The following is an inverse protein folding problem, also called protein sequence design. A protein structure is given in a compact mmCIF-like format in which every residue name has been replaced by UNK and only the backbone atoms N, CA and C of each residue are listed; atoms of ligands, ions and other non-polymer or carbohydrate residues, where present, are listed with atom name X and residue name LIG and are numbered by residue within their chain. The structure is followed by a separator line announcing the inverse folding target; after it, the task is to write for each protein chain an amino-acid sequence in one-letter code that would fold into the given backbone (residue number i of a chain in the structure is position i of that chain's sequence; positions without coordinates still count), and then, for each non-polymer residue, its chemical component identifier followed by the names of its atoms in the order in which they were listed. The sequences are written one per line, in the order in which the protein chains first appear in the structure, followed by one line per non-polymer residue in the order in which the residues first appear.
data_IF_916549068129
#
_entry.id   IF_916549068129
#
_cell.length_a   1.000
_cell.length_b   1.000
_cell.length_c   1.000
_cell.angle_alpha   90.00
_cell.angle_beta   90.00
_cell.angle_gamma   90.00
#
_symmetry.space_group_name_H-M   'P 1'
#
loop_
_entity.id
_entity.type
_entity.pdbx_description
1 polymer ?
#
# COMPACT_ATOMS: atom_id res chain seq x y z
N UNK A 1 21.12 2.81 -2.88
CA UNK A 1 20.92 1.59 -2.54
C UNK A 1 19.44 1.66 -2.16
N UNK A 2 18.53 0.72 -2.82
CA UNK A 2 16.91 1.13 -2.45
C UNK A 2 16.50 0.64 -1.15
N UNK A 3 15.21 2.17 -1.03
CA UNK A 3 15.33 1.92 0.62
C UNK A 3 14.11 0.43 0.32
N UNK A 4 14.09 0.15 1.29
CA UNK A 4 13.74 -0.93 2.13
C UNK A 4 11.97 -0.34 2.48
N UNK A 5 10.97 -1.50 1.75
CA UNK A 5 9.40 -1.07 1.85
C UNK A 5 9.81 -0.68 3.54
N UNK A 6 8.50 0.47 4.11
CA UNK A 6 8.53 0.43 5.40
C UNK A 6 7.01 1.27 5.89
N UNK A 7 6.39 1.12 4.93
CA UNK A 7 4.90 2.51 4.93
C UNK A 7 3.42 0.82 4.81
N UNK A 8 3.44 0.48 5.50
CA UNK A 8 2.17 -0.51 5.39
C UNK A 8 1.09 -0.18 6.14
N UNK A 9 0.18 0.84 6.05
CA UNK A 9 -1.17 0.98 6.84
C UNK A 9 -2.31 0.14 6.06
N UNK A 10 -3.40 0.08 6.93
CA UNK A 10 -4.39 -0.63 6.87
C UNK A 10 -5.18 0.24 6.08
N UNK A 11 -5.03 1.59 6.60
CA UNK A 11 -6.44 2.70 5.77
C UNK A 11 -4.98 3.81 4.78
N UNK A 12 -5.33 3.87 3.86
CA UNK A 12 -4.67 4.79 2.90
C UNK A 12 -5.00 5.81 3.03
N UNK A 13 -5.97 6.98 2.97
CA UNK A 13 -6.41 7.82 2.97
C UNK A 13 -7.56 8.14 3.20
N UNK A 14 -7.62 9.57 4.23
CA UNK A 14 -9.13 9.95 4.72
C UNK A 14 -8.75 11.44 5.60
N UNK A 15 -9.15 12.41 4.53
CA UNK A 15 -9.25 13.36 4.47
C UNK A 15 -10.32 14.31 3.96
N UNK A 16 -10.22 15.56 4.44
CA UNK A 16 -11.08 16.49 3.80
C UNK A 16 -10.50 17.81 3.04
N UNK A 17 -10.70 17.43 1.54
CA UNK A 17 -10.17 18.58 0.43
C UNK A 17 -11.25 19.36 0.13
N UNK A 18 -11.36 20.87 0.23
CA UNK A 18 -12.09 21.99 -0.10
C UNK A 18 -11.93 22.26 -1.77
N UNK A 19 -12.73 21.72 -2.55
CA UNK A 19 -12.92 21.58 -4.08
C UNK A 19 -13.45 23.42 -4.43
N UNK A 20 -12.34 23.95 -4.47
CA UNK A 20 -12.49 25.77 -5.30
C UNK A 20 -14.09 25.31 -6.13
N UNK A 21 -13.75 27.17 -6.47
CA UNK A 21 -14.87 27.00 -7.34
C UNK A 21 -14.67 26.73 -8.79
N UNK A 22 -13.63 26.07 -8.99
CA UNK A 22 -13.45 25.45 -10.09
C UNK A 22 -13.81 23.87 -10.43
N UNK A 23 -15.06 23.66 -9.07
CA UNK A 23 -14.99 22.26 -9.32
C UNK A 23 -14.70 20.96 -8.99
N UNK A 24 -13.15 20.83 -9.80
CA UNK A 24 -12.02 19.94 -9.19
C UNK A 24 -10.88 20.25 -7.94
N UNK A 25 -10.12 19.46 -8.09
CA UNK A 25 -8.81 19.40 -7.08
C UNK A 25 -8.07 18.70 -7.23
N UNK A 26 -6.74 18.26 -7.52
CA UNK A 26 -5.68 17.50 -7.72
C UNK A 26 -5.00 17.51 -6.10
N UNK A 27 -4.89 16.04 -5.83
CA UNK A 27 -3.91 15.56 -4.18
C UNK A 27 -2.89 15.06 -4.82
N UNK A 28 -1.66 15.52 -4.50
CA UNK A 28 -0.64 14.63 -4.49
C UNK A 28 -0.42 14.10 -3.53
N UNK A 29 -0.17 12.62 -3.58
CA UNK A 29 -0.63 11.65 -2.32
C UNK A 29 0.25 10.25 -2.69
N UNK A 30 1.31 9.67 -1.73
CA UNK A 30 2.06 8.69 -2.03
C UNK A 30 1.47 7.48 -1.48
N UNK A 31 1.65 6.74 -2.91
CA UNK A 31 0.92 5.26 -2.54
C UNK A 31 1.75 4.66 -1.54
N UNK A 32 1.00 3.91 -0.60
CA UNK A 32 1.71 2.59 -0.04
C UNK A 32 2.33 1.56 -0.52
N UNK A 33 3.67 1.40 0.57
CA UNK A 33 3.86 0.14 0.12
C UNK A 33 3.54 -1.49 -0.27
N UNK A 34 2.31 -1.47 0.28
CA UNK A 34 1.68 -2.52 0.41
C UNK A 34 1.12 -3.01 -1.30
N UNK A 35 1.21 -3.76 -1.78
CA UNK A 35 1.30 -4.21 -3.40
C UNK A 35 0.04 -5.01 -3.34
N UNK A 36 -1.09 -4.17 -3.39
CA UNK A 36 -2.91 -4.40 -3.53
C UNK A 36 -3.57 -4.09 -4.49
N UNK A 37 -4.75 -3.61 -4.08
CA UNK A 37 -5.92 -3.30 -4.63
C UNK A 37 -6.53 -2.19 -3.78
N UNK A 38 -6.24 -0.92 -3.94
CA UNK A 38 -6.93 0.36 -3.42
C UNK A 38 -8.20 0.67 -3.81
N UNK A 39 -9.05 0.67 -3.22
CA UNK A 39 -10.58 0.89 -3.69
C UNK A 39 -10.71 2.67 -2.30
N UNK A 40 -11.25 3.09 -3.23
CA UNK A 40 -11.37 4.78 -2.64
C UNK A 40 -13.11 5.27 -2.64
N UNK A 41 -13.44 5.76 -1.88
CA UNK A 41 -14.75 6.17 -1.71
C UNK A 41 -14.72 7.60 -1.90
N UNK A 42 -15.25 8.75 -2.28
CA UNK A 42 -15.68 10.14 -1.88
C UNK A 42 -16.79 10.67 -1.77
N UNK A 43 -16.81 11.81 -0.97
CA UNK A 43 -18.62 12.06 -0.68
C UNK A 43 -17.62 13.98 -0.85
N UNK A 44 -19.23 14.52 -1.29
CA UNK A 44 -19.01 16.16 -1.45
C UNK A 44 -20.09 16.78 -0.67
N UNK A 45 -20.14 18.08 -0.07
CA UNK A 45 -21.17 18.77 0.38
C UNK A 45 -20.41 20.23 0.17
N UNK A 46 -21.63 20.71 -0.23
CA UNK A 46 -21.99 22.23 -1.06
C UNK A 46 -23.67 22.60 -0.84
N UNK A 47 -23.26 24.43 -1.33
CA UNK A 47 -24.54 24.74 -1.06
C UNK A 47 -26.50 24.37 -1.66
N UNK A 48 -25.45 23.81 -2.63
CA UNK A 48 -26.66 22.39 -3.68
C UNK A 48 -26.89 21.34 -3.18
N UNK A 49 -26.44 20.92 -2.21
CA UNK A 49 -26.83 19.65 -1.32
C UNK A 49 -25.26 18.74 -1.35
N UNK A 50 -25.83 17.46 -1.22
CA UNK A 50 -24.30 16.17 -1.58
C UNK A 50 -24.89 15.17 -2.20
N UNK A 51 -23.12 15.39 -2.48
CA UNK A 51 -22.67 14.06 -3.49
C UNK A 51 -22.13 13.15 -3.15
N UNK A 52 -22.48 11.82 -3.84
CA UNK A 52 -21.21 10.73 -3.51
C UNK A 52 -20.86 10.36 -4.55
N UNK A 53 -19.26 9.76 -5.00
CA UNK A 53 -18.87 9.70 -5.90
C UNK A 53 -19.00 8.05 -5.63
N UNK A 54 -18.72 7.29 -7.24
CA UNK A 54 -18.63 5.98 -7.44
C UNK A 54 -17.28 5.45 -6.85
N UNK A 55 -16.92 4.46 -6.27
CA UNK A 55 -16.13 4.08 -5.58
C UNK A 55 -14.79 3.68 -7.31
N UNK A 56 -13.87 4.27 -6.80
CA UNK A 56 -12.45 4.40 -7.63
C UNK A 56 -11.56 2.89 -7.18
N UNK A 57 -10.51 2.72 -7.98
CA UNK A 57 -10.12 1.71 -8.02
C UNK A 57 -8.18 1.68 -8.52
N UNK A 58 -7.57 1.34 -7.54
CA UNK A 58 -6.17 1.68 -7.93
C UNK A 58 -5.11 0.28 -7.54
N UNK A 59 -4.68 -0.17 -8.48
CA UNK A 59 -4.06 -1.13 -8.32
C UNK A 59 -1.95 -0.96 -7.66
N UNK A 60 -1.82 -1.15 -6.78
CA UNK A 60 -0.33 -0.70 -6.73
C UNK A 60 0.94 -2.20 -6.47
N UNK A 61 1.44 -2.49 -7.26
CA UNK A 61 1.71 -3.21 -8.09
C UNK A 61 3.62 -2.56 -8.09
N UNK A 62 4.28 -3.79 -7.80
CA UNK A 62 5.71 -4.16 -8.67
C UNK A 62 6.08 -5.49 -8.90
N UNK A 63 6.90 -5.49 -9.66
CA UNK A 63 7.40 -6.93 -10.84
C UNK A 63 8.37 -7.57 -9.60
N UNK A 64 8.78 -6.93 -8.51
CA UNK A 64 9.67 -8.01 -8.06
C UNK A 64 9.32 -7.50 -6.40
N UNK A 65 9.18 -8.71 -5.47
CA UNK A 65 9.11 -8.11 -3.82
C UNK A 65 9.26 -9.07 -3.21
N UNK A 66 9.23 -9.17 -2.30
CA UNK A 66 9.54 -10.34 -0.95
C UNK A 66 8.07 -9.95 0.35
N UNK A 67 7.47 -10.89 0.20
CA UNK A 67 6.23 -11.16 1.22
C UNK A 67 6.91 -11.83 2.36
N UNK A 68 6.38 -11.55 3.50
CA UNK A 68 6.83 -12.49 4.97
C UNK A 68 5.49 -12.71 5.67
N UNK A 69 5.28 -14.16 6.08
CA UNK A 69 4.36 -14.60 6.34
C UNK A 69 4.65 -14.31 7.97
N UNK A 70 4.31 -13.12 8.36
CA UNK A 70 4.14 -12.83 9.82
C UNK A 70 3.14 -13.44 11.16
N UNK A 71 3.49 -13.99 11.96
CA UNK A 71 2.25 -13.85 12.49
C UNK A 71 1.57 -12.96 13.22
N UNK A 72 0.17 -12.99 13.61
CA UNK A 72 -0.03 -11.26 14.82
C UNK A 72 0.81 -11.29 16.06
N UNK A 73 1.24 -12.32 16.68
CA UNK A 73 1.97 -12.67 17.91
C UNK A 73 3.28 -13.98 17.91
N UNK A 74 4.09 -13.50 18.39
CA UNK A 74 5.41 -14.35 18.80
C UNK A 74 5.48 -13.99 20.27
N UNK A 75 6.07 -15.23 20.97
CA UNK A 75 6.49 -15.86 22.34
C UNK A 75 7.72 -15.43 22.65
N UNK A 76 7.91 -14.46 24.00
CA UNK A 76 9.45 -14.10 24.21
C UNK A 76 10.48 -15.50 24.73
N UNK A 77 11.40 -15.45 23.87
CA UNK A 77 12.14 -16.55 24.06
C UNK A 77 11.73 -18.11 23.28
N UNK A 78 10.60 -17.94 22.53
CA UNK A 78 10.30 -19.17 21.76
C UNK A 78 10.64 -19.11 20.28
N UNK A 79 11.28 -19.75 19.65
CA UNK A 79 11.68 -19.79 18.40
C UNK A 79 10.35 -19.98 17.16
N UNK A 80 10.62 -19.27 16.53
CA UNK A 80 9.59 -19.36 15.45
C UNK A 80 9.88 -19.21 14.12
N UNK A 81 9.30 -20.15 12.85
CA UNK A 81 9.47 -20.00 11.71
C UNK A 81 8.95 -19.03 10.95
N UNK A 82 9.95 -17.93 10.65
CA UNK A 82 9.59 -16.90 9.68
C UNK A 82 9.89 -17.45 7.97
N UNK A 83 8.72 -16.98 7.63
CA UNK A 83 8.93 -17.59 6.06
C UNK A 83 8.78 -16.18 5.08
N UNK A 84 9.47 -16.96 4.01
CA UNK A 84 9.86 -15.50 3.10
C UNK A 84 9.87 -15.88 1.87
N UNK A 85 8.62 -15.39 0.78
CA UNK A 85 8.20 -15.58 -0.39
C UNK A 85 8.63 -14.62 -1.13
N UNK A 86 9.67 -15.10 -2.45
CA UNK A 86 10.36 -14.06 -3.54
C UNK A 86 8.83 -14.28 -4.79
N UNK A 87 8.92 -13.07 -4.92
CA UNK A 87 7.35 -13.27 -6.26
C UNK A 87 8.26 -12.28 -7.66
N UNK A 88 8.62 -13.08 -8.40
CA UNK A 88 9.53 -12.39 -9.68
C UNK A 88 8.07 -12.67 -10.83
N UNK A 89 7.92 -11.28 -11.02
CA UNK A 89 6.69 -11.35 -12.33
C UNK A 89 7.62 -10.49 -13.20
N UNK A 90 8.70 -10.40 -13.40
CA UNK A 90 9.69 -9.91 -14.73
C UNK A 90 9.88 -11.27 -15.55
N UNK A 91 9.95 -10.45 -17.06
CA UNK A 91 9.91 -11.41 -18.06
C UNK A 91 11.61 -12.22 -18.23
N UNK A 92 12.23 -11.56 -17.30
CA UNK A 92 13.54 -12.74 -17.20
C UNK A 92 14.16 -13.61 -15.93
N UNK A 93 14.50 -14.20 -16.23
CA UNK A 93 15.28 -14.92 -14.97
C UNK A 93 16.52 -14.23 -14.41
N UNK A 94 16.51 -14.32 -12.92
CA UNK A 94 16.83 -13.85 -12.33
C UNK A 94 17.70 -14.52 -11.08
N UNK A 95 19.19 -14.70 -10.34
CA UNK A 95 19.70 -14.94 -9.50
C UNK A 95 19.46 -14.12 -8.79
N UNK A 96 18.57 -14.20 -7.21
CA UNK A 96 18.30 -13.75 -6.37
C UNK A 96 19.18 -14.29 -5.09
N UNK A 97 19.67 -13.07 -4.31
CA UNK A 97 20.31 -13.97 -2.77
C UNK A 97 19.32 -12.48 -2.03
N UNK A 98 19.35 -13.65 -0.92
CA UNK A 98 18.34 -13.54 0.43
C UNK A 98 18.89 -13.39 1.08
N UNK A 99 18.79 -12.26 2.32
CA UNK A 99 19.84 -12.64 3.41
C UNK A 99 19.04 -11.44 4.08
N UNK A 100 18.96 -11.95 5.89
CA UNK A 100 18.20 -11.48 6.49
C UNK A 100 19.16 -10.26 7.56
N UNK A 101 18.46 -9.03 7.73
CA UNK A 101 19.62 -8.13 7.97
C UNK A 101 19.31 -8.82 9.65
N UNK A 102 21.49 -8.25 10.61
CA UNK A 102 20.79 -8.24 11.81
C UNK A 102 20.38 -6.89 12.65
N UNK A 103 19.53 -7.37 13.37
CA UNK A 103 18.91 -6.19 14.58
C UNK A 103 20.02 -5.53 15.23
#
# INVERSE_FOLDING_TARGET
EPAPRAYFPETWLWDLVPVGEGGSKDVPLSVPDTITEWKAGMFCTAQVGFGLSPTATFTAFKPFFVELALPYSVIRGEAFALKATVFNYLPQCIKVRVTLAES
#
